data_IF_218960506945
#
_entry.id   IF_218960506945
#
_cell.length_a   1.000
_cell.length_b   1.000
_cell.length_c   1.000
_cell.angle_alpha   90.00
_cell.angle_beta   90.00
_cell.angle_gamma   90.00
#
_symmetry.space_group_name_H-M   'P 1'
#
loop_
_entity.id
_entity.type
_entity.pdbx_description
1 polymer ?
#
# COMPACT_ATOMS: atom_id res chain seq x y z
N UNK A 1 -2.39 8.97 3.59
CA UNK A 1 -0.84 8.07 3.61
C UNK A 1 0.50 9.54 3.29
N UNK A 2 -0.02 10.27 2.75
CA UNK A 2 0.48 11.70 2.79
C UNK A 2 2.35 11.83 2.57
N UNK A 3 2.74 10.71 2.54
CA UNK A 3 4.35 10.76 1.65
C UNK A 3 4.84 11.26 0.29
N UNK A 4 5.50 11.88 -0.17
CA UNK A 4 5.60 11.89 -1.54
C UNK A 4 6.34 10.70 -2.41
N UNK A 5 7.09 9.84 -1.39
CA UNK A 5 7.95 9.00 -1.78
C UNK A 5 6.74 7.73 -1.65
N UNK A 6 6.42 6.89 -2.91
CA UNK A 6 5.36 5.88 -3.23
C UNK A 6 6.32 4.93 -4.43
N UNK A 7 6.68 3.99 -3.75
CA UNK A 7 7.44 2.70 -4.25
C UNK A 7 6.34 1.74 -4.68
N UNK A 8 5.93 1.31 -6.00
CA UNK A 8 5.46 0.27 -6.36
C UNK A 8 6.20 -1.33 -6.63
N UNK A 9 5.86 -1.91 -6.13
CA UNK A 9 5.78 -3.25 -6.23
C UNK A 9 6.28 -4.08 -7.69
N UNK A 10 7.15 -4.69 -8.06
CA UNK A 10 7.32 -5.12 -9.57
C UNK A 10 5.92 -6.41 -9.38
N UNK A 11 5.53 -7.10 -8.79
CA UNK A 11 4.83 -7.86 -8.64
C UNK A 11 3.00 -7.04 -9.10
N UNK A 12 2.93 -6.10 -8.56
CA UNK A 12 2.09 -5.40 -8.77
C UNK A 12 1.88 -5.04 -10.02
N UNK A 13 2.69 -4.22 -10.95
CA UNK A 13 3.59 -3.65 -11.97
C UNK A 13 3.10 -4.95 -13.05
N UNK A 14 3.53 -6.11 -12.83
CA UNK A 14 2.79 -7.15 -13.52
C UNK A 14 1.89 -7.78 -13.98
N UNK A 15 1.28 -7.34 -12.47
CA UNK A 15 -0.40 -8.01 -12.28
C UNK A 15 -1.48 -6.78 -13.39
N UNK A 16 -0.80 -5.41 -13.45
CA UNK A 16 -1.66 -4.68 -14.47
C UNK A 16 -1.37 -4.73 -15.80
N UNK A 17 -0.09 -4.91 -15.71
CA UNK A 17 0.17 -5.30 -17.48
C UNK A 17 0.03 -6.46 -18.01
N UNK A 18 -0.30 -7.66 -16.91
CA UNK A 18 -0.78 -8.71 -17.42
C UNK A 18 -1.55 -8.93 -18.63
N UNK A 19 -2.58 -8.31 -18.90
CA UNK A 19 -3.50 -8.26 -20.18
C UNK A 19 -3.23 -7.04 -21.61
N UNK A 20 -2.29 -7.07 -21.38
CA UNK A 20 -1.85 -5.73 -22.23
C UNK A 20 -2.63 -4.35 -21.87
N UNK A 21 -2.36 -3.49 -22.99
CA UNK A 21 -2.22 -2.12 -22.30
C UNK A 21 -3.79 -1.64 -22.55
N UNK A 22 -4.70 -2.13 -23.56
CA UNK A 22 -5.88 -2.36 -24.07
C UNK A 22 -7.19 -2.46 -22.82
N UNK A 23 -6.63 -3.78 -22.24
CA UNK A 23 -7.83 -4.07 -20.89
C UNK A 23 -7.00 -4.19 -19.62
N UNK A 24 -6.70 -3.16 -19.51
CA UNK A 24 -6.21 -2.98 -17.87
C UNK A 24 -7.26 -3.26 -16.68
N UNK A 25 -6.94 -3.93 -15.94
CA UNK A 25 -8.12 -4.38 -14.68
C UNK A 25 -8.51 -3.09 -14.12
N UNK A 26 -10.14 -3.40 -13.97
CA UNK A 26 -10.98 -2.34 -13.51
C UNK A 26 -10.79 -1.98 -11.75
N UNK A 27 -10.42 -3.09 -11.16
CA UNK A 27 -10.32 -3.39 -9.70
C UNK A 27 -8.80 -3.87 -9.43
N UNK A 28 -8.04 -3.63 -8.49
CA UNK A 28 -7.11 -3.88 -8.31
C UNK A 28 -7.23 -4.48 -6.07
N UNK A 29 -7.24 -5.35 -6.20
CA UNK A 29 -6.47 -5.47 -4.05
C UNK A 29 -4.92 -4.78 -4.16
N UNK A 30 -5.05 -3.71 -3.10
CA UNK A 30 -3.76 -3.33 -2.88
C UNK A 30 -3.47 -3.30 -1.23
N UNK A 31 -2.30 -3.58 -0.81
CA UNK A 31 -1.34 -2.88 0.56
C UNK A 31 -0.64 -2.29 0.19
N UNK A 32 -1.19 -1.71 1.42
CA UNK A 32 -0.30 -0.35 1.84
C UNK A 32 0.49 -0.46 3.00
N UNK A 33 1.91 -0.64 2.72
CA UNK A 33 2.52 -0.23 4.23
C UNK A 33 3.65 0.83 4.10
N UNK A 34 3.66 1.39 4.74
CA UNK A 34 4.16 2.49 5.36
C UNK A 34 5.75 1.74 6.21
N UNK A 35 6.71 2.28 5.77
CA UNK A 35 8.53 2.33 5.67
C UNK A 35 8.83 2.97 6.17
N UNK A 36 10.18 3.14 7.17
CA UNK A 36 11.31 3.95 7.35
C UNK A 36 11.83 3.54 6.33
N UNK A 37 12.69 4.44 5.71
CA UNK A 37 13.67 4.87 4.88
C UNK A 37 14.90 4.41 5.35
N UNK A 38 15.74 3.45 5.00
CA UNK A 38 17.21 2.83 5.90
C UNK A 38 18.65 4.10 4.78
N UNK A 39 18.23 4.62 3.78
CA UNK A 39 19.20 5.24 2.92
C UNK A 39 19.33 6.59 3.60
N UNK A 40 20.19 7.18 4.11
CA UNK A 40 20.56 8.24 4.47
C UNK A 40 20.71 9.22 2.97
N UNK A 41 20.77 9.10 1.94
CA UNK A 41 21.17 10.30 0.99
C UNK A 41 19.41 10.54 0.67
N UNK A 42 18.37 9.79 1.04
CA UNK A 42 16.89 10.39 0.62
C UNK A 42 16.32 11.50 1.17
N UNK A 43 15.66 12.44 0.94
CA UNK A 43 15.19 13.11 1.71
C UNK A 43 13.71 13.14 2.22
N UNK A 44 13.32 11.77 2.14
CA UNK A 44 12.27 11.50 2.43
C UNK A 44 12.62 10.23 3.48
N UNK A 45 12.39 10.26 4.48
CA UNK A 45 12.79 9.38 6.07
C UNK A 45 11.25 8.20 5.88
N UNK A 46 10.70 8.55 5.33
CA UNK A 46 9.16 7.15 5.27
C UNK A 46 9.02 7.22 3.54
N UNK A 47 8.91 5.74 3.29
CA UNK A 47 7.84 5.85 1.89
C UNK A 47 6.88 4.95 2.17
N UNK A 48 6.27 4.51 0.97
CA UNK A 48 5.14 3.67 1.38
C UNK A 48 5.52 2.93 0.42
N UNK A 49 4.92 1.50 0.56
CA UNK A 49 5.51 0.27 -0.46
C UNK A 49 4.22 -0.27 -0.61
N UNK A 50 3.58 -0.46 -2.26
CA UNK A 50 2.51 -0.77 -2.34
C UNK A 50 2.83 -2.14 -3.19
N UNK A 51 2.22 -2.83 -2.67
CA UNK A 51 2.34 -4.49 -2.64
C UNK A 51 0.52 -5.18 -2.99
N UNK A 52 1.01 -6.00 -4.54
CA UNK A 52 -0.92 -6.55 -4.90
C UNK A 52 -1.14 -7.71 -3.90
N UNK A 53 -2.22 -7.78 -3.67
CA UNK A 53 -2.81 -8.94 -3.40
C UNK A 53 -3.86 -9.78 -3.90
N UNK A 54 -2.79 -10.75 -4.25
CA UNK A 54 -4.38 -12.25 -5.43
C UNK A 54 -5.29 -12.21 -4.65
N UNK A 55 -6.29 -12.25 -4.87
CA UNK A 55 -7.83 -11.81 -4.59
C UNK A 55 -8.75 -12.68 -5.79
N UNK A 56 -9.36 -13.55 -4.95
CA UNK A 56 -10.22 -14.22 -6.19
C UNK A 56 -11.60 -14.11 -6.63
N UNK A 57 -12.16 -13.01 -5.31
CA UNK A 57 -13.76 -12.39 -5.50
C UNK A 57 -13.78 -11.01 -4.65
N UNK A 58 -13.66 -9.59 -5.70
CA UNK A 58 -13.75 -8.66 -4.59
C UNK A 58 -15.31 -7.98 -4.06
N UNK A 59 -15.84 -9.16 -3.99
CA UNK A 59 -17.41 -8.95 -3.39
C UNK A 59 -17.54 -8.43 -2.01
N UNK A 60 -17.83 -7.55 -0.93
CA UNK A 60 -17.71 -6.91 0.26
C UNK A 60 -16.56 -7.22 0.98
N UNK A 61 -15.39 -6.84 0.09
CA UNK A 61 -14.00 -6.72 0.54
C UNK A 61 -13.45 -5.41 0.98
N UNK A 62 -14.24 -4.34 2.11
CA UNK A 62 -13.84 -3.60 2.70
C UNK A 62 -12.29 -3.40 3.28
N UNK A 63 -11.93 -2.21 3.51
CA UNK A 63 -10.95 -1.77 4.29
C UNK A 63 -10.18 -2.67 5.41
N UNK A 64 -9.70 -3.32 5.45
CA UNK A 64 -9.03 -3.91 6.46
C UNK A 64 -7.41 -3.62 6.50
N UNK A 65 -7.30 -2.91 8.53
CA UNK A 65 -6.29 -2.39 8.71
C UNK A 65 -5.54 -4.24 9.28
N UNK A 66 -4.24 -3.99 8.07
CA UNK A 66 -2.96 -4.89 8.56
C UNK A 66 -2.18 -5.14 9.47
N UNK A 67 -2.17 -5.50 10.81
CA UNK A 67 -1.14 -5.54 11.50
C UNK A 67 -0.02 -5.76 11.30
N UNK A 68 1.15 -4.99 10.69
CA UNK A 68 2.38 -5.75 10.43
C UNK A 68 3.15 -6.29 11.46
N UNK A 69 2.89 -7.83 12.09
CA UNK A 69 3.15 -8.37 13.33
C UNK A 69 4.65 -9.24 12.69
N UNK A 70 5.51 -8.36 12.53
CA UNK A 70 6.41 -9.69 13.43
C UNK A 70 8.15 -8.44 13.16
N UNK A 71 8.74 -8.51 14.25
CA UNK A 71 9.98 -7.54 14.57
C UNK A 71 11.18 -6.74 14.00
N UNK A 72 10.56 -5.59 14.21
CA UNK A 72 11.80 -5.01 15.41
C UNK A 72 11.37 -3.52 16.13
N UNK A 73 11.90 -3.61 17.59
CA UNK A 73 12.08 -2.54 18.57
C UNK A 73 11.14 -1.11 17.72
N UNK A 74 10.59 -0.94 18.96
CA UNK A 74 10.09 0.59 19.45
C UNK A 74 9.92 1.32 18.55
N UNK A 75 8.36 1.78 17.91
CA UNK A 75 7.73 3.23 18.40
C UNK A 75 7.01 3.59 17.68
N UNK A 76 5.86 3.54 18.41
CA UNK A 76 4.30 4.06 18.33
C UNK A 76 3.61 3.58 17.07
N UNK A 77 2.71 3.07 17.23
CA UNK A 77 1.46 2.67 16.15
C UNK A 77 1.01 3.88 16.89
N UNK A 78 -0.02 4.88 15.11
CA UNK A 78 -0.93 5.47 15.23
C UNK A 78 -1.48 5.00 13.60
N UNK A 79 -2.37 4.15 13.58
CA UNK A 79 -2.97 3.82 12.29
C UNK A 79 -4.47 4.61 12.86
N UNK A 80 -4.48 5.88 12.31
CA UNK A 80 -5.71 7.16 12.21
C UNK A 80 -6.30 7.19 10.82
N UNK A 81 -8.21 6.20 11.63
CA UNK A 81 -9.09 6.78 10.11
C UNK A 81 -9.63 7.75 10.36
N UNK A 82 -9.62 9.03 9.58
CA UNK A 82 -10.36 9.52 9.34
C UNK A 82 -11.58 9.32 8.43
N UNK A 83 -12.81 9.69 9.06
CA UNK A 83 -13.88 9.43 8.29
C UNK A 83 -14.44 11.19 8.27
N UNK A 84 -14.16 11.77 6.98
CA UNK A 84 -14.17 12.85 6.28
C UNK A 84 -16.00 12.71 6.09
N UNK A 85 -16.99 13.79 7.13
CA UNK A 85 -18.33 13.75 7.06
C UNK A 85 -18.58 15.13 6.46
N UNK A 86 -19.12 14.67 5.09
CA UNK A 86 -19.54 15.70 4.18
C UNK A 86 -20.25 16.75 4.97
N UNK A 87 -20.36 18.09 4.64
CA UNK A 87 -20.92 18.97 4.24
C UNK A 87 -20.19 19.89 3.08
#
# INVERSE_FOLDING_TARGET
MGTEDVRIDTHLNKHIWSKGIRNVPFRVRVRLARRRNDDEDSPHKLYTLVTFVPVATFKQLQTKNVDSNQKRSTCHQSSRIFRASLW
#
